data_IF_623414210003
#
_entry.id   IF_623414210003
#
_cell.length_a   1.000
_cell.length_b   1.000
_cell.length_c   1.000
_cell.angle_alpha   90.00
_cell.angle_beta   90.00
_cell.angle_gamma   90.00
#
_symmetry.space_group_name_H-M   'P 1'
#
loop_
_entity.id
_entity.type
_entity.pdbx_description
1 polymer ?
#
# COMPACT_ATOMS: atom_id res chain seq x y z
N UNK A 1 53.59 -33.98 16.03
CA UNK A 1 52.62 -34.73 15.05
C UNK A 1 51.14 -34.23 15.73
N UNK A 2 50.36 -33.82 15.49
CA UNK A 2 49.02 -33.38 15.72
C UNK A 2 47.86 -33.47 14.98
N UNK A 3 47.18 -33.97 15.56
CA UNK A 3 45.61 -34.88 14.71
C UNK A 3 44.96 -35.19 15.91
N UNK A 4 43.37 -34.30 16.11
CA UNK A 4 42.77 -33.07 15.76
C UNK A 4 41.68 -34.74 15.54
N UNK A 5 40.46 -34.50 16.34
CA UNK A 5 38.87 -34.70 15.67
C UNK A 5 38.47 -33.62 16.82
N UNK A 6 37.28 -33.05 15.46
CA UNK A 6 36.54 -32.39 15.89
C UNK A 6 34.84 -33.32 16.48
N UNK A 7 34.49 -33.20 17.23
CA UNK A 7 33.46 -33.45 17.49
C UNK A 7 32.05 -32.60 17.34
N UNK A 8 31.67 -32.41 15.79
CA UNK A 8 30.74 -31.28 15.14
C UNK A 8 29.56 -32.07 15.93
N UNK A 9 28.77 -31.51 16.97
CA UNK A 9 27.21 -31.27 17.42
C UNK A 9 26.68 -30.49 16.30
N UNK A 10 26.13 -31.20 15.27
CA UNK A 10 25.25 -30.66 14.38
C UNK A 10 23.81 -31.33 14.90
N UNK A 11 23.28 -30.21 15.53
CA UNK A 11 21.45 -31.05 15.66
C UNK A 11 20.70 -31.02 14.44
N UNK A 12 21.20 -32.12 13.82
CA UNK A 12 20.19 -32.53 12.57
C UNK A 12 18.85 -32.12 12.97
N UNK A 13 18.38 -31.24 12.21
CA UNK A 13 16.67 -30.89 12.04
C UNK A 13 15.95 -32.22 11.82
N UNK A 14 14.83 -33.03 12.26
CA UNK A 14 14.08 -34.44 12.18
C UNK A 14 13.75 -33.76 10.79
N UNK A 15 14.20 -34.79 10.07
CA UNK A 15 13.67 -35.05 8.30
C UNK A 15 11.96 -35.34 8.86
N UNK A 16 11.23 -34.52 7.95
CA UNK A 16 9.27 -34.69 8.36
C UNK A 16 9.59 -35.78 7.07
N UNK A 17 8.36 -36.79 7.51
CA UNK A 17 8.09 -37.82 7.34
C UNK A 17 7.55 -37.35 5.39
N UNK A 18 7.81 -37.86 4.42
CA UNK A 18 7.31 -38.13 3.30
C UNK A 18 8.00 -36.57 2.66
N UNK A 19 8.67 -36.07 3.07
CA UNK A 19 9.60 -34.48 2.79
C UNK A 19 10.17 -34.58 1.89
N UNK A 20 11.19 -35.88 1.93
CA UNK A 20 11.50 -35.86 0.27
C UNK A 20 11.20 -36.45 -0.97
N UNK A 21 9.77 -36.94 -0.39
CA UNK A 21 9.07 -37.22 -1.83
C UNK A 21 8.25 -36.08 -2.00
N UNK A 22 8.14 -35.17 -1.35
CA UNK A 22 7.19 -33.55 -1.74
C UNK A 22 8.75 -32.78 -1.91
N UNK A 23 9.23 -32.50 -1.76
CA UNK A 23 10.53 -31.84 -2.87
C UNK A 23 10.87 -32.55 -4.35
N UNK A 24 10.83 -33.73 -4.32
CA UNK A 24 10.91 -34.30 -5.79
C UNK A 24 10.12 -33.88 -6.46
N UNK A 25 8.62 -34.26 -5.70
CA UNK A 25 7.64 -33.61 -6.75
C UNK A 25 7.71 -32.36 -7.43
N UNK A 26 7.93 -31.50 -6.18
CA UNK A 26 8.22 -29.91 -6.04
C UNK A 26 9.54 -29.28 -7.56
N UNK A 27 10.38 -30.32 -7.31
CA UNK A 27 11.32 -30.63 -8.49
C UNK A 27 10.75 -30.41 -9.43
N UNK A 28 9.77 -31.67 -10.09
CA UNK A 28 9.36 -32.26 -10.93
C UNK A 28 8.58 -31.27 -11.57
N UNK A 29 7.47 -30.78 -10.66
CA UNK A 29 6.26 -29.86 -11.32
C UNK A 29 7.44 -28.11 -11.78
N UNK A 30 8.68 -27.88 -10.75
CA UNK A 30 9.24 -27.23 -12.00
C UNK A 30 9.81 -27.51 -13.17
N UNK A 31 10.23 -28.11 -13.69
CA UNK A 31 10.10 -29.13 -14.54
C UNK A 31 9.28 -29.33 -15.83
N UNK A 32 8.06 -28.90 -15.28
CA UNK A 32 6.85 -29.53 -15.97
C UNK A 32 6.70 -30.59 -16.27
N UNK A 33 7.37 -31.50 -15.79
CA UNK A 33 7.20 -33.22 -15.53
C UNK A 33 5.52 -33.25 -14.87
N UNK A 34 4.66 -33.01 -15.05
CA UNK A 34 2.98 -32.77 -14.02
C UNK A 34 2.96 -34.11 -13.66
N UNK A 35 3.35 -35.15 -14.86
CA UNK A 35 2.50 -36.25 -14.46
C UNK A 35 3.26 -37.23 -13.65
N UNK A 36 4.82 -37.30 -13.45
CA UNK A 36 5.60 -37.58 -12.25
C UNK A 36 5.46 -36.63 -11.00
N UNK A 37 4.96 -35.35 -11.17
CA UNK A 37 4.77 -34.50 -9.91
C UNK A 37 3.92 -35.20 -9.33
N UNK A 38 3.11 -34.96 -10.06
CA UNK A 38 1.33 -35.99 -9.39
C UNK A 38 1.86 -37.08 -9.05
N UNK A 39 2.42 -38.22 -9.30
CA UNK A 39 2.89 -39.70 -8.88
C UNK A 39 3.21 -39.36 -7.64
N UNK A 40 4.76 -38.71 -7.41
CA UNK A 40 5.52 -38.29 -6.36
C UNK A 40 4.65 -37.46 -5.02
N UNK A 41 3.96 -36.71 -5.30
CA UNK A 41 2.71 -35.93 -4.50
C UNK A 41 1.69 -36.59 -3.98
N UNK A 42 1.35 -37.69 -4.98
CA UNK A 42 0.60 -38.62 -4.29
C UNK A 42 1.30 -39.86 -3.25
N UNK A 43 2.20 -40.08 -3.59
CA UNK A 43 2.88 -41.38 -2.70
C UNK A 43 3.47 -40.29 -1.43
N UNK A 44 3.66 -39.37 -1.78
CA UNK A 44 3.99 -38.23 -0.05
C UNK A 44 2.85 -38.45 0.71
N UNK A 45 1.43 -38.28 -0.27
CA UNK A 45 0.24 -38.17 0.18
C UNK A 45 -0.11 -39.90 1.23
N UNK A 46 0.49 -40.60 0.80
CA UNK A 46 0.54 -42.07 1.79
C UNK A 46 1.26 -42.22 2.85
N UNK A 47 2.45 -41.79 2.56
CA UNK A 47 3.64 -41.57 3.55
C UNK A 47 3.67 -40.98 5.27
N UNK A 48 2.82 -39.63 4.76
CA UNK A 48 2.93 -38.76 5.28
C UNK A 48 1.41 -38.04 5.93
N UNK A 49 1.14 -38.70 7.22
CA UNK A 49 -0.82 -37.57 7.93
C UNK A 49 -0.06 -36.18 7.45
N UNK A 50 0.99 -35.79 8.04
CA UNK A 50 0.86 -34.00 8.22
C UNK A 50 1.39 -33.56 6.85
N UNK A 51 1.54 -34.11 6.26
CA UNK A 51 1.62 -33.43 4.53
C UNK A 51 0.81 -33.89 3.50
N UNK A 52 0.22 -34.63 3.91
CA UNK A 52 -1.06 -35.80 3.16
C UNK A 52 -1.97 -34.31 2.46
N UNK A 53 -2.93 -33.49 3.19
CA UNK A 53 -3.70 -32.56 2.67
C UNK A 53 -3.04 -31.21 1.70
N UNK A 54 -2.01 -31.12 1.68
CA UNK A 54 -1.02 -30.16 1.20
C UNK A 54 -0.28 -30.95 -0.33
N UNK A 55 0.09 -32.23 -0.31
CA UNK A 55 0.49 -32.84 -0.97
C UNK A 55 -0.41 -33.36 -2.15
N UNK A 56 -1.87 -33.79 -1.84
CA UNK A 56 -3.09 -34.30 -2.49
C UNK A 56 -3.48 -32.91 -2.78
N UNK A 57 -3.63 -32.08 -2.76
CA UNK A 57 -3.94 -30.97 -3.19
C UNK A 57 -2.82 -30.05 -4.76
N UNK A 58 -1.31 -30.67 -4.57
CA UNK A 58 -0.34 -30.14 -5.24
C UNK A 58 -0.64 -31.51 -6.63
N UNK A 59 -1.14 -32.54 -6.15
CA UNK A 59 -1.21 -34.03 -6.52
C UNK A 59 -2.36 -33.16 -7.54
N UNK A 60 -3.68 -32.82 -7.34
CA UNK A 60 -4.56 -32.31 -7.99
C UNK A 60 -4.18 -31.08 -9.19
N UNK A 61 -3.40 -30.07 -8.48
CA UNK A 61 -2.77 -29.22 -9.66
C UNK A 61 -1.92 -29.60 -10.97
N UNK A 62 -1.16 -30.68 -10.61
CA UNK A 62 -0.27 -31.59 -11.73
C UNK A 62 -1.51 -32.48 -12.64
N UNK A 63 -2.78 -33.23 -11.91
CA UNK A 63 -3.35 -34.00 -12.92
C UNK A 63 -4.01 -32.98 -13.42
N UNK A 64 -4.60 -31.37 -13.28
CA UNK A 64 -5.36 -30.21 -13.77
C UNK A 64 -4.07 -29.56 -14.84
N UNK A 65 -2.91 -29.81 -14.55
CA UNK A 65 -2.07 -29.31 -15.68
C UNK A 65 -1.46 -30.00 -16.68
N UNK A 66 -1.44 -31.50 -16.49
CA UNK A 66 -1.26 -32.90 -17.40
C UNK A 66 -2.82 -33.09 -18.17
N UNK A 67 -4.17 -32.07 -18.01
CA UNK A 67 -5.35 -32.22 -18.68
C UNK A 67 -5.93 -33.39 -18.49
N UNK A 68 -5.91 -34.31 -17.15
CA UNK A 68 -6.84 -35.07 -16.10
C UNK A 68 -7.66 -34.12 -15.30
N UNK A 69 -8.87 -34.00 -16.09
CA UNK A 69 -9.34 -32.62 -14.98
C UNK A 69 -10.46 -33.12 -14.05
N UNK A 70 -10.71 -34.35 -14.12
CA UNK A 70 -11.67 -35.43 -13.50
C UNK A 70 -10.64 -35.72 -12.43
N UNK A 71 -9.84 -36.37 -12.54
CA UNK A 71 -8.92 -36.95 -12.09
C UNK A 71 -8.56 -35.50 -10.67
N UNK A 72 -8.12 -34.43 -11.09
CA UNK A 72 -7.70 -33.35 -10.46
C UNK A 72 -9.30 -32.82 -9.53
N UNK A 73 -10.54 -33.22 -9.76
CA UNK A 73 -11.71 -32.38 -9.27
C UNK A 73 -11.68 -33.39 -8.24
N UNK A 74 -11.64 -34.84 -8.65
CA UNK A 74 -11.93 -35.63 -7.48
C UNK A 74 -10.72 -35.51 -6.22
N UNK A 75 -9.49 -35.32 -6.38
CA UNK A 75 -8.55 -35.13 -5.40
C UNK A 75 -8.55 -33.99 -4.82
N UNK A 76 -9.57 -33.00 -5.36
CA UNK A 76 -9.40 -31.38 -4.75
C UNK A 76 -10.58 -31.47 -3.47
N UNK A 77 -11.67 -32.81 -4.57
CA UNK A 77 -13.17 -33.20 -3.19
C UNK A 77 -12.32 -33.57 -2.14
N UNK A 78 -11.49 -34.63 -2.48
CA UNK A 78 -11.17 -35.30 -1.25
C UNK A 78 -10.35 -34.92 0.08
N UNK A 79 -9.46 -33.08 -0.30
CA UNK A 79 -9.00 -32.48 0.77
C UNK A 79 -9.50 -32.07 0.74
N UNK A 80 -11.30 -31.16 0.21
CA UNK A 80 -12.07 -30.46 1.16
C UNK A 80 -12.59 -31.27 1.94
N UNK A 81 -13.43 -32.64 1.82
CA UNK A 81 -14.27 -33.64 2.13
C UNK A 81 -13.30 -33.95 3.69
N UNK A 82 -12.03 -34.09 3.69
CA UNK A 82 -11.57 -35.18 4.68
C UNK A 82 -10.72 -34.45 5.79
N UNK A 83 -10.44 -32.63 4.77
CA UNK A 83 -9.58 -31.68 5.84
C UNK A 83 -10.51 -30.70 5.56
N UNK A 84 -12.10 -30.23 6.04
CA UNK A 84 -12.30 -29.39 6.12
C UNK A 84 -11.71 -27.96 6.85
N UNK A 85 -11.09 -28.08 7.83
CA UNK A 85 -10.18 -27.48 8.29
C UNK A 85 -9.02 -27.47 8.15
N UNK A 86 -7.92 -26.42 8.31
CA UNK A 86 -6.70 -25.93 7.88
C UNK A 86 -6.34 -24.79 6.81
N UNK A 87 -4.87 -24.83 7.09
CA UNK A 87 -4.37 -23.71 5.97
C UNK A 87 -4.61 -24.02 4.73
N UNK A 88 -4.63 -25.70 4.45
CA UNK A 88 -4.45 -26.39 2.81
C UNK A 88 -6.20 -25.97 2.32
N UNK A 89 -6.82 -26.28 3.12
CA UNK A 89 -8.64 -26.01 2.77
C UNK A 89 -8.61 -24.95 1.75
N UNK A 90 -8.16 -23.71 1.67
CA UNK A 90 -8.58 -22.62 1.15
C UNK A 90 -7.74 -22.71 0.00
N UNK A 91 -6.30 -23.09 0.44
CA UNK A 91 -5.56 -23.00 -1.09
C UNK A 91 -5.96 -24.29 -2.23
N UNK A 92 -7.01 -24.71 -1.55
CA UNK A 92 -7.71 -25.97 -2.48
C UNK A 92 -8.72 -25.40 -2.91
N UNK A 93 -9.64 -24.39 -2.38
CA UNK A 93 -10.81 -23.73 -2.74
C UNK A 93 -10.29 -22.61 -4.05
N UNK A 94 -9.28 -22.18 -3.89
CA UNK A 94 -8.13 -21.29 -4.84
C UNK A 94 -8.18 -21.80 -6.28
N UNK A 95 -7.67 -23.05 -5.95
CA UNK A 95 -7.03 -23.70 -6.68
C UNK A 95 -8.11 -24.82 -8.13
N UNK A 96 -9.38 -24.91 -7.16
CA UNK A 96 -10.46 -25.36 -7.63
C UNK A 96 -11.41 -24.60 -8.30
N UNK A 97 -11.20 -23.06 -7.90
CA UNK A 97 -11.77 -22.06 -8.29
C UNK A 97 -10.96 -21.24 -10.01
N UNK A 98 -9.77 -21.69 -9.93
CA UNK A 98 -8.95 -21.37 -10.94
C UNK A 98 -9.34 -22.56 -12.40
N UNK A 99 -9.92 -23.91 -11.88
CA UNK A 99 -10.23 -24.88 -12.29
C UNK A 99 -11.24 -24.45 -13.39
N UNK A 100 -12.26 -24.14 -12.20
CA UNK A 100 -13.34 -23.79 -13.49
C UNK A 100 -13.85 -22.61 -14.30
N UNK A 101 -12.75 -21.23 -13.96
CA UNK A 101 -12.59 -20.38 -14.58
C UNK A 101 -11.61 -20.31 -15.53
N UNK A 102 -10.64 -21.81 -15.96
CA UNK A 102 -10.34 -21.80 -16.76
C UNK A 102 -11.32 -22.80 -17.68
N UNK A 103 -12.41 -23.75 -17.24
CA UNK A 103 -13.53 -24.33 -18.04
C UNK A 103 -14.09 -23.31 -18.47
N UNK A 104 -14.29 -22.07 -18.26
CA UNK A 104 -15.62 -21.02 -18.30
C UNK A 104 -16.74 -21.59 -17.73
N UNK A 105 -16.57 -22.17 -16.19
CA UNK A 105 -17.77 -22.11 -15.12
C UNK A 105 -17.57 -20.94 -14.38
N UNK A 106 -18.38 -19.89 -14.33
CA UNK A 106 -18.17 -18.53 -13.90
C UNK A 106 -19.25 -18.47 -12.61
N UNK A 107 -20.24 -19.36 -12.28
CA UNK A 107 -21.13 -19.52 -11.70
C UNK A 107 -20.29 -20.52 -10.32
N UNK A 108 -19.55 -21.61 -10.60
CA UNK A 108 -18.63 -22.59 -10.05
C UNK A 108 -16.91 -21.99 -9.67
N UNK A 109 -16.84 -21.07 -10.04
CA UNK A 109 -15.60 -21.08 -10.03
C UNK A 109 -15.73 -19.45 -8.91
N UNK A 110 -16.99 -18.92 -9.79
CA UNK A 110 -16.98 -17.52 -8.04
C UNK A 110 -17.34 -18.25 -6.67
N UNK A 111 -17.98 -19.40 -6.55
CA UNK A 111 -18.26 -19.90 -5.26
C UNK A 111 -16.76 -20.27 -4.73
N UNK A 112 -15.84 -20.78 -5.36
CA UNK A 112 -14.68 -21.61 -4.96
C UNK A 112 -13.80 -19.79 -4.67
N UNK A 113 -13.86 -18.97 -4.99
CA UNK A 113 -12.86 -17.97 -4.85
C UNK A 113 -13.78 -17.25 -3.63
N UNK A 114 -15.02 -17.34 -3.68
CA UNK A 114 -15.43 -16.62 -2.36
C UNK A 114 -15.54 -17.38 -1.17
N UNK A 115 -15.15 -18.68 -1.12
CA UNK A 115 -14.48 -19.27 -0.36
C UNK A 115 -13.22 -18.98 0.55
N UNK A 116 -12.63 -19.44 -0.69
CA UNK A 116 -11.34 -18.48 -0.99
C UNK A 116 -11.07 -16.92 -0.26
N UNK A 117 -11.61 -16.46 -0.24
CA UNK A 117 -11.89 -14.95 0.09
C UNK A 117 -12.49 -14.44 1.73
N UNK A 118 -13.27 -15.73 2.52
CA UNK A 118 -14.23 -15.93 3.26
C UNK A 118 -13.42 -15.76 4.55
N UNK A 119 -13.69 -14.25 5.38
CA UNK A 119 -13.02 -13.95 6.90
C UNK A 119 -11.70 -13.28 6.57
N UNK A 120 -11.00 -13.06 5.58
CA UNK A 120 -9.77 -12.42 5.60
C UNK A 120 -9.69 -11.01 5.53
N UNK A 121 -10.13 -10.42 6.51
CA UNK A 121 -9.62 -9.00 6.88
C UNK A 121 -8.37 -8.52 7.43
N UNK A 122 -7.54 -7.85 7.21
CA UNK A 122 -7.35 -7.35 5.64
C UNK A 122 -6.68 -8.31 4.72
N UNK A 123 -7.50 -8.06 3.57
CA UNK A 123 -7.10 -8.95 2.37
C UNK A 123 -5.37 -8.98 1.95
N UNK A 124 -5.01 -10.61 2.32
CA UNK A 124 -3.08 -10.61 1.46
C UNK A 124 -3.05 -9.86 0.23
N UNK A 125 -2.17 -9.30 0.07
CA UNK A 125 -2.00 -8.42 -1.34
C UNK A 125 -1.47 -10.14 -1.90
N UNK A 126 -1.66 -11.50 -2.09
CA UNK A 126 -1.14 -12.22 -2.85
C UNK A 126 -2.41 -12.57 -3.50
N UNK A 127 -3.54 -12.66 -2.88
CA UNK A 127 -4.79 -12.81 -3.31
C UNK A 127 -5.89 -11.93 -4.11
N UNK A 128 -4.92 -10.83 -4.20
CA UNK A 128 -5.58 -9.37 -4.90
C UNK A 128 -6.34 -9.63 -6.31
N UNK A 129 -5.39 -10.59 -7.04
CA UNK A 129 -5.91 -11.22 -8.12
C UNK A 129 -7.27 -11.94 -8.94
N UNK A 130 -7.34 -12.75 -7.39
CA UNK A 130 -8.38 -13.60 -7.01
C UNK A 130 -9.58 -13.14 -7.16
N UNK A 131 -9.37 -11.94 -5.80
CA UNK A 131 -10.35 -11.12 -5.79
C UNK A 131 -11.14 -10.41 -7.29
N UNK A 132 -10.08 -9.59 -7.02
CA UNK A 132 -10.76 -9.43 -8.82
C UNK A 132 -11.63 -10.15 -9.70
N UNK A 133 -10.99 -11.13 -10.37
CA UNK A 133 -11.31 -12.24 -10.94
C UNK A 133 -12.82 -12.25 -10.52
N UNK A 134 -12.78 -12.68 -8.79
CA UNK A 134 -14.55 -12.77 -8.08
C UNK A 134 -15.09 -12.09 -7.96
N UNK A 135 -14.68 -10.58 -8.29
CA UNK A 135 -15.76 -8.87 -8.68
C UNK A 135 -16.63 -9.21 -10.06
N UNK A 136 -14.98 -9.33 -10.71
CA UNK A 136 -15.41 -9.49 -12.41
C UNK A 136 -16.57 -10.27 -13.00
N UNK A 137 -16.26 -11.72 -12.28
CA UNK A 137 -17.44 -12.55 -12.33
C UNK A 137 -18.65 -12.46 -11.56
N UNK A 138 -18.71 -11.61 -10.51
CA UNK A 138 -20.19 -11.48 -9.68
C UNK A 138 -20.87 -10.52 -10.98
N UNK A 139 -19.91 -9.17 -11.75
CA UNK A 139 -20.53 -8.08 -12.88
C UNK A 139 -21.10 -9.27 -13.70
N UNK A 140 -20.60 -10.56 -14.41
CA UNK A 140 -21.15 -11.29 -15.19
C UNK A 140 -22.27 -12.12 -14.89
N UNK A 141 -23.12 -11.90 -13.40
CA UNK A 141 -24.20 -12.42 -12.88
C UNK A 141 -25.31 -11.75 -12.85
N UNK A 142 -26.50 -11.92 -13.73
CA UNK A 142 -27.80 -10.89 -12.58
C UNK A 142 -27.82 -10.99 -11.45
N UNK A 143 -28.10 -9.80 -10.97
CA UNK A 143 -28.14 -9.74 -9.50
C UNK A 143 -27.12 -9.81 -8.27
N UNK A 144 -25.59 -9.52 -8.97
CA UNK A 144 -24.44 -9.80 -8.31
C UNK A 144 -23.64 -8.36 -8.09
N UNK A 145 -24.30 -7.34 -9.14
CA UNK A 145 -23.37 -6.42 -9.20
C UNK A 145 -23.20 -5.28 -8.84
N UNK A 146 -24.03 -5.20 -7.55
CA UNK A 146 -23.85 -4.42 -6.20
C UNK A 146 -22.46 -5.09 -5.40
N UNK A 147 -22.00 -6.62 -5.31
CA UNK A 147 -21.28 -7.00 -5.14
C UNK A 147 -19.88 -6.83 -5.57
N UNK A 148 -19.58 -6.67 -7.08
CA UNK A 148 -18.76 -6.67 -8.00
C UNK A 148 -18.58 -5.34 -7.74
N UNK A 149 -19.07 -4.17 -7.65
CA UNK A 149 -18.75 -3.05 -7.76
C UNK A 149 -18.23 -2.45 -6.32
N UNK A 150 -18.69 -3.09 -5.36
CA UNK A 150 -18.32 -3.04 -3.56
C UNK A 150 -16.38 -3.00 -4.12
N UNK A 151 -16.34 -4.44 -4.49
CA UNK A 151 -14.94 -4.64 -4.28
C UNK A 151 -14.34 -3.14 -5.42
N UNK A 152 -14.31 -2.93 -6.35
CA UNK A 152 -13.92 -2.19 -7.15
C UNK A 152 -13.49 -0.63 -6.16
N UNK A 153 -14.93 -0.35 -5.59
CA UNK A 153 -14.90 1.06 -5.04
C UNK A 153 -14.35 0.83 -3.83
N UNK A 154 -13.96 -0.41 -3.19
CA UNK A 154 -12.97 -0.44 -1.91
C UNK A 154 -11.20 -0.47 -2.56
N UNK A 155 -10.96 -1.22 -3.72
CA UNK A 155 -10.15 -0.97 -4.32
C UNK A 155 -9.53 0.86 -5.08
N UNK A 156 -10.72 1.14 -4.95
CA UNK A 156 -10.17 2.69 -5.31
C UNK A 156 -9.85 3.40 -4.21
N UNK A 157 -10.76 3.06 -3.10
CA UNK A 157 -10.32 3.63 -1.81
C UNK A 157 -9.14 3.62 -1.14
N UNK A 158 -8.78 2.19 -1.20
CA UNK A 158 -7.92 2.02 -0.59
C UNK A 158 -6.50 1.46 -0.91
N UNK A 159 -5.98 1.19 -1.95
CA UNK A 159 -4.90 0.48 -2.47
C UNK A 159 -4.32 1.84 -2.65
N UNK A 160 -2.81 1.27 -2.32
CA UNK A 160 -1.70 2.46 -2.31
C UNK A 160 -1.17 1.97 -3.91
N UNK A 161 -1.28 1.94 -5.35
CA UNK A 161 -0.99 1.53 -6.12
C UNK A 161 -1.96 1.99 -7.20
N UNK A 162 -1.15 2.81 -7.77
CA UNK A 162 -1.60 3.64 -8.75
C UNK A 162 -2.54 2.63 -9.88
N UNK A 163 -1.96 1.54 -10.68
CA UNK A 163 -2.28 0.88 -11.98
C UNK A 163 -3.96 0.30 -11.17
N UNK A 164 -3.81 -0.80 -10.01
CA UNK A 164 -5.09 -1.62 -9.91
C UNK A 164 -5.45 -0.12 -9.08
N UNK A 165 -5.59 0.84 -8.67
CA UNK A 165 -6.97 2.19 -8.73
C UNK A 165 -6.77 2.31 -10.18
N UNK A 166 -6.42 2.36 -11.15
CA UNK A 166 -7.00 3.46 -12.59
C UNK A 166 -7.93 1.84 -12.75
N UNK A 167 -7.48 0.77 -12.58
CA UNK A 167 -7.83 -0.49 -13.47
C UNK A 167 -9.00 -0.43 -12.83
N UNK A 168 -9.78 -0.52 -11.66
CA UNK A 168 -10.55 -0.54 -10.96
C UNK A 168 -11.73 0.80 -11.00
N UNK A 169 -11.53 1.79 -11.54
CA UNK A 169 -11.83 3.31 -11.49
C UNK A 169 -12.92 3.01 -13.22
N UNK A 170 -11.81 2.19 -14.19
CA UNK A 170 -12.65 1.75 -15.62
C UNK A 170 -13.52 0.80 -15.60
N UNK A 171 -13.28 -0.08 -14.24
CA UNK A 171 -14.61 -0.60 -14.47
C UNK A 171 -15.32 -0.54 -14.16
N UNK A 172 -15.53 0.60 -12.86
CA UNK A 172 -16.05 1.25 -12.10
C UNK A 172 -17.34 2.04 -12.92
N UNK A 173 -16.82 2.96 -13.84
CA UNK A 173 -17.58 3.58 -15.17
C UNK A 173 -17.73 2.89 -16.18
N UNK A 174 -18.06 1.53 -16.11
CA UNK A 174 -19.20 0.92 -17.02
C UNK A 174 -20.34 0.49 -16.05
N UNK A 175 -20.31 1.32 -14.93
CA UNK A 175 -21.61 0.84 -14.19
C UNK A 175 -22.86 1.45 -15.05
N UNK A 176 -24.27 0.79 -14.52
CA UNK A 176 -25.42 1.96 -14.84
C UNK A 176 -25.54 2.69 -13.50
N UNK A 177 -24.97 2.51 -12.44
CA UNK A 177 -25.59 3.27 -10.77
C UNK A 177 -24.18 5.09 -10.86
N UNK A 178 -24.98 5.81 -11.07
CA UNK A 178 -24.34 7.07 -11.18
C UNK A 178 -22.77 6.93 -9.76
N UNK A 179 -23.91 6.51 -8.71
CA UNK A 179 -22.51 6.50 -7.63
C UNK A 179 -21.57 5.69 -7.61
N UNK A 180 -21.41 4.37 -8.60
CA UNK A 180 -20.33 3.73 -8.85
C UNK A 180 -19.52 4.95 -9.89
N UNK A 181 -19.86 5.02 -11.01
CA UNK A 181 -19.61 5.72 -11.98
C UNK A 181 -18.59 7.19 -11.41
N UNK A 182 -19.55 7.91 -10.13
CA UNK A 182 -18.62 8.62 -9.31
C UNK A 182 -17.53 7.99 -8.64
N UNK A 183 -17.36 7.14 -8.16
CA UNK A 183 -15.94 6.54 -7.45
C UNK A 183 -15.08 6.30 -8.38
N UNK A 184 -15.29 5.94 -10.16
CA UNK A 184 -14.48 5.92 -10.97
C UNK A 184 -13.90 6.93 -11.35
N UNK A 185 -14.89 8.07 -11.70
CA UNK A 185 -14.09 9.48 -11.84
C UNK A 185 -13.56 9.90 -10.97
N UNK A 186 -13.56 9.87 -9.07
CA UNK A 186 -12.51 9.67 -8.31
C UNK A 186 -11.17 8.75 -8.19
N UNK A 187 -11.55 7.41 -8.50
CA UNK A 187 -10.44 6.98 -8.74
C UNK A 187 -9.22 7.20 -9.69
N UNK A 188 -10.03 7.92 -10.90
CA UNK A 188 -9.07 7.99 -12.29
C UNK A 188 -8.15 9.57 -11.41
N UNK A 189 -9.29 10.45 -11.22
CA UNK A 189 -8.25 11.70 -10.12
C UNK A 189 -7.63 11.72 -9.10
N UNK A 190 -7.56 10.71 -8.15
CA UNK A 190 -6.33 9.92 -7.71
C UNK A 190 -4.92 9.02 -8.09
N UNK A 191 -5.79 8.61 -9.32
CA UNK A 191 -4.34 8.11 -10.06
C UNK A 191 -3.55 9.13 -11.10
N UNK A 192 -4.37 9.99 -10.51
CA UNK A 192 -3.44 11.50 -11.85
C UNK A 192 -3.57 11.34 -13.24
N UNK A 193 -5.04 10.36 -13.67
CA UNK A 193 -5.02 10.69 -14.74
C UNK A 193 -6.51 11.12 -15.08
N UNK A 194 -5.98 12.84 -15.12
CA UNK A 194 -7.00 13.74 -14.48
C UNK A 194 -7.68 14.30 -15.69
N UNK A 195 -6.97 13.79 -17.08
CA UNK A 195 -7.88 14.06 -18.51
C UNK A 195 -9.36 13.25 -18.54
N UNK A 196 -8.83 11.72 -18.34
CA UNK A 196 -9.61 10.69 -18.46
C UNK A 196 -10.60 10.80 -17.49
N UNK A 197 -10.55 11.42 -16.15
CA UNK A 197 -11.31 11.91 -15.11
C UNK A 197 -12.50 12.76 -15.34
N UNK A 198 -11.65 13.69 -15.99
CA UNK A 198 -12.68 15.16 -16.96
C UNK A 198 -13.72 14.62 -17.59
N UNK A 199 -12.86 14.08 -18.91
CA UNK A 199 -13.87 13.57 -19.69
C UNK A 199 -15.09 12.49 -19.35
N UNK A 200 -15.02 11.82 -18.31
CA UNK A 200 -15.98 10.49 -17.92
C UNK A 200 -17.02 11.71 -17.15
N UNK A 201 -16.50 12.74 -16.24
CA UNK A 201 -17.07 13.57 -15.12
C UNK A 201 -18.20 14.55 -16.67
N UNK A 202 -17.69 14.48 -17.02
CA UNK A 202 -18.58 15.52 -18.38
C UNK A 202 -19.76 14.83 -19.29
N UNK A 203 -19.79 13.70 -19.27
CA UNK A 203 -20.90 12.85 -19.70
C UNK A 203 -21.51 12.71 -18.69
N UNK A 204 -21.79 13.01 -17.20
CA UNK A 204 -22.77 12.63 -16.13
C UNK A 204 -23.47 14.01 -16.45
N UNK A 205 -25.30 13.15 -16.28
CA UNK A 205 -26.18 14.91 -15.65
C UNK A 205 -26.19 14.75 -14.47
N UNK A 206 -25.20 15.25 -13.54
CA UNK A 206 -25.28 15.65 -12.33
C UNK A 206 -26.39 17.24 -12.05
N UNK A 207 -26.97 17.39 -11.21
CA UNK A 207 -27.83 18.41 -10.68
C UNK A 207 -27.28 18.99 -9.40
N UNK A 208 -26.69 20.10 -9.58
CA UNK A 208 -26.34 20.80 -8.35
C UNK A 208 -27.43 22.07 -7.93
N UNK A 209 -27.33 22.61 -6.52
CA UNK A 209 -28.06 23.58 -6.18
C UNK A 209 -27.20 24.74 -6.29
N UNK A 210 -28.04 25.86 -6.96
CA UNK A 210 -27.62 27.30 -7.20
C UNK A 210 -28.40 27.89 -6.10
N UNK A 211 -27.72 29.36 -6.21
CA UNK A 211 -28.57 30.54 -5.17
C UNK A 211 -30.45 30.29 -5.62
N UNK A 212 -30.74 30.38 -4.19
CA UNK A 212 -32.23 30.26 -4.08
C UNK A 212 -32.65 28.91 -4.02
N UNK A 213 -31.86 28.08 -4.56
CA UNK A 213 -32.38 26.90 -4.87
C UNK A 213 -32.44 26.36 -6.21
N UNK A 214 -32.18 27.52 -7.20
CA UNK A 214 -32.46 26.63 -8.51
C UNK A 214 -31.31 25.52 -9.23
N UNK A 215 -31.65 24.87 -9.93
CA UNK A 215 -31.16 23.82 -10.79
C UNK A 215 -30.42 23.80 -11.62
N UNK A 216 -28.64 23.45 -11.15
CA UNK A 216 -27.83 23.60 -11.83
C UNK A 216 -27.03 22.66 -12.63
N UNK A 217 -26.66 22.52 -13.52
CA UNK A 217 -25.67 21.39 -14.16
C UNK A 217 -24.42 21.53 -13.57
N UNK A 218 -23.72 20.50 -12.73
CA UNK A 218 -22.08 20.09 -12.50
C UNK A 218 -21.31 21.25 -12.96
N UNK A 219 -21.74 21.50 -14.42
CA UNK A 219 -20.69 22.30 -15.26
C UNK A 219 -20.81 23.69 -14.83
N UNK A 220 -21.53 24.10 -14.12
CA UNK A 220 -22.19 25.54 -13.43
C UNK A 220 -20.96 26.05 -12.75
N UNK A 221 -19.98 25.02 -12.03
CA UNK A 221 -18.89 24.77 -11.09
C UNK A 221 -17.31 25.13 -11.79
N UNK A 222 -17.44 24.64 -13.64
CA UNK A 222 -15.91 24.99 -14.28
C UNK A 222 -16.49 26.15 -14.52
N UNK A 223 -17.78 26.87 -15.31
CA UNK A 223 -18.43 28.51 -15.62
C UNK A 223 -17.71 29.22 -14.44
N UNK A 224 -18.05 28.87 -13.11
CA UNK A 224 -17.49 29.63 -11.69
C UNK A 224 -16.44 30.19 -12.19
N UNK A 225 -15.62 28.98 -12.47
CA UNK A 225 -13.85 28.55 -12.23
C UNK A 225 -13.26 29.63 -13.40
N UNK A 226 -14.09 29.42 -14.56
CA UNK A 226 -12.92 30.42 -15.70
C UNK A 226 -12.30 31.42 -15.33
N UNK A 227 -13.20 32.32 -14.56
CA UNK A 227 -12.73 33.51 -14.24
C UNK A 227 -11.55 33.65 -13.55
N UNK A 228 -11.32 32.48 -12.94
CA UNK A 228 -10.28 33.02 -11.45
C UNK A 228 -8.96 33.52 -11.90
N UNK A 229 -8.99 33.41 -12.82
CA UNK A 229 -7.19 34.90 -13.51
C UNK A 229 -7.67 36.10 -13.22
N UNK A 230 -8.83 36.28 -14.10
CA UNK A 230 -9.04 37.72 -13.70
C UNK A 230 -9.80 38.05 -12.71
N UNK A 231 -10.53 37.27 -12.02
CA UNK A 231 -11.20 37.90 -10.37
C UNK A 231 -11.06 36.78 -9.60
N UNK A 232 -10.33 36.57 -8.80
CA UNK A 232 -9.64 35.38 -7.84
C UNK A 232 -10.62 35.85 -7.11
N UNK A 233 -10.70 36.47 -6.30
CA UNK A 233 -11.67 36.52 -4.82
C UNK A 233 -13.01 36.67 -5.37
N UNK A 234 -13.69 37.19 -6.62
CA UNK A 234 -14.99 37.25 -6.88
C UNK A 234 -15.36 35.78 -6.96
N UNK A 235 -14.48 34.71 -7.96
CA UNK A 235 -14.55 33.32 -8.54
C UNK A 235 -14.40 32.72 -7.08
N UNK A 236 -13.89 32.81 -5.88
CA UNK A 236 -14.10 32.20 -4.63
C UNK A 236 -15.01 32.23 -4.16
N UNK A 237 -15.55 33.71 -3.70
CA UNK A 237 -17.11 34.16 -3.27
C UNK A 237 -17.83 33.00 -4.22
N UNK A 238 -18.25 32.81 -5.39
CA UNK A 238 -18.69 32.41 -6.25
C UNK A 238 -18.91 30.57 -6.11
N UNK A 239 -18.22 30.16 -6.03
CA UNK A 239 -17.28 28.79 -5.62
C UNK A 239 -17.72 28.36 -3.95
N UNK A 240 -17.71 29.20 -3.70
CA UNK A 240 -17.79 29.36 -1.68
C UNK A 240 -19.41 29.42 -2.17
N UNK A 241 -20.04 29.99 -2.51
CA UNK A 241 -21.97 29.39 -2.21
C UNK A 241 -22.23 28.87 -3.13
N UNK A 242 -21.79 28.40 -4.34
CA UNK A 242 -22.54 27.00 -4.81
C UNK A 242 -21.53 25.49 -3.86
N UNK A 243 -20.76 25.58 -3.29
CA UNK A 243 -20.09 24.39 -2.81
C UNK A 243 -20.25 24.19 -1.34
N UNK A 244 -21.22 25.69 -0.76
CA UNK A 244 -22.06 25.90 0.69
C UNK A 244 -23.59 25.23 0.53
N UNK A 245 -23.92 25.27 -0.98
CA UNK A 245 -25.47 24.62 -1.01
C UNK A 245 -25.26 22.96 -1.40
N UNK A 246 -24.48 22.75 -1.38
CA UNK A 246 -24.25 21.35 -2.02
C UNK A 246 -22.94 20.60 -1.50
N UNK A 247 -23.06 20.78 0.03
CA UNK A 247 -21.72 20.07 0.78
C UNK A 247 -22.32 18.05 1.04
N UNK A 248 -23.21 18.33 0.48
CA UNK A 248 -23.68 16.34 0.61
C UNK A 248 -23.56 16.04 -0.66
N UNK A 249 -23.12 17.06 -1.47
CA UNK A 249 -22.88 16.11 -3.00
C UNK A 249 -22.03 15.62 -3.14
N UNK A 250 -21.82 14.31 -3.63
CA UNK A 250 -20.08 13.59 -3.74
C UNK A 250 -19.47 14.45 -5.01
N UNK A 251 -20.39 14.45 -6.20
CA UNK A 251 -19.72 15.46 -7.27
C UNK A 251 -19.33 16.19 -7.02
N UNK A 252 -19.69 17.41 -6.12
CA UNK A 252 -19.11 18.37 -5.56
C UNK A 252 -17.24 18.17 -5.22
N UNK A 253 -17.57 17.35 -4.20
CA UNK A 253 -16.25 17.04 -3.62
C UNK A 253 -15.23 16.51 -5.05
N UNK A 254 -15.57 15.46 -5.88
CA UNK A 254 -14.71 15.09 -6.99
C UNK A 254 -14.22 16.25 -7.75
N UNK A 255 -15.38 17.02 -7.87
CA UNK A 255 -15.49 18.01 -9.16
C UNK A 255 -13.95 19.17 -8.25
N UNK A 256 -13.91 19.41 -7.04
CA UNK A 256 -13.38 20.41 -6.17
C UNK A 256 -11.19 19.54 -5.92
N UNK A 257 -11.33 18.35 -5.82
CA UNK A 257 -10.19 17.57 -5.90
C UNK A 257 -9.58 17.79 -7.66
N UNK A 258 -10.46 17.23 -8.86
CA UNK A 258 -10.05 17.28 -9.88
C UNK A 258 -9.63 18.62 -10.47
N UNK A 259 -10.28 19.69 -10.08
CA UNK A 259 -10.20 20.92 -10.33
C UNK A 259 -8.72 21.41 -9.63
N UNK A 260 -8.53 20.86 -8.67
CA UNK A 260 -7.56 21.34 -7.91
C UNK A 260 -6.18 21.10 -8.56
N UNK A 261 -6.02 19.76 -8.57
CA UNK A 261 -5.19 18.58 -9.36
C UNK A 261 -4.77 19.08 -10.83
N UNK A 262 -5.83 19.76 -11.72
CA UNK A 262 -5.81 20.21 -13.20
C UNK A 262 -4.75 21.30 -13.29
N UNK A 263 -5.23 22.20 -11.96
CA UNK A 263 -5.03 24.24 -11.77
C UNK A 263 -3.85 23.61 -12.02
N UNK A 264 -3.02 22.98 -10.76
CA UNK A 264 -1.79 22.58 -10.17
C UNK A 264 -0.80 21.90 -11.45
N UNK A 265 -1.40 20.96 -12.14
CA UNK A 265 -0.87 20.74 -13.22
C UNK A 265 -0.32 21.47 -14.24
N UNK A 266 -1.31 22.90 -14.39
CA UNK A 266 -1.85 23.87 -15.33
C UNK A 266 -0.31 24.97 -15.46
N UNK A 267 0.14 24.59 -13.80
CA UNK A 267 1.19 25.29 -13.09
C UNK A 267 -0.04 26.86 -12.59
N UNK A 268 -1.22 26.88 -12.51
CA UNK A 268 -1.99 27.51 -11.92
C UNK A 268 -1.88 27.70 -10.38
N UNK A 269 -0.83 28.13 -9.34
CA UNK A 269 -0.94 27.17 -8.49
C UNK A 269 -1.81 28.22 -7.70
N UNK A 270 -1.93 29.34 -7.85
CA UNK A 270 -2.69 30.38 -6.64
C UNK A 270 -4.55 29.92 -6.53
N UNK A 271 -5.02 29.36 -7.78
CA UNK A 271 -5.80 28.96 -8.36
C UNK A 271 -6.30 28.01 -7.58
N UNK A 272 -5.11 26.41 -7.62
CA UNK A 272 -4.82 25.22 -7.17
C UNK A 272 -4.50 25.79 -5.77
N UNK A 273 -4.54 26.02 -5.14
CA UNK A 273 -4.37 26.68 -3.59
C UNK A 273 -5.59 27.36 -3.05
N UNK A 274 -6.37 28.11 -3.85
CA UNK A 274 -7.68 28.26 -3.45
C UNK A 274 -8.60 27.45 -3.43
N UNK A 275 -8.82 26.04 -4.40
CA UNK A 275 -9.68 25.06 -4.64
C UNK A 275 -9.41 24.23 -3.58
N UNK A 276 -8.03 24.24 -3.13
CA UNK A 276 -7.58 23.34 -2.08
C UNK A 276 -7.95 23.84 -0.39
N UNK A 277 -8.44 25.13 -0.12
CA UNK A 277 -8.60 25.57 0.91
C UNK A 277 -10.58 25.31 1.33
N UNK A 278 -11.13 25.91 -0.43
CA UNK A 278 -12.45 25.72 -0.16
C UNK A 278 -12.68 23.79 -0.17
N UNK A 279 -12.04 22.76 -0.70
CA UNK A 279 -12.18 21.83 -0.34
C UNK A 279 -11.96 21.24 0.93
N UNK A 280 -10.63 21.97 1.76
CA UNK A 280 -10.60 21.34 3.69
C UNK A 280 -11.51 21.99 4.04
N UNK A 281 -12.36 22.67 4.08
CA UNK A 281 -13.40 23.49 4.17
C UNK A 281 -14.89 23.38 4.41
N UNK A 282 -15.20 22.40 3.03
CA UNK A 282 -16.53 21.91 2.74
C UNK A 282 -16.51 20.72 3.18
N UNK A 283 -15.39 20.00 3.07
CA UNK A 283 -15.42 18.43 3.15
C UNK A 283 -14.17 17.92 3.77
N UNK A 284 -14.49 17.77 4.98
CA UNK A 284 -13.75 17.63 6.47
C UNK A 284 -12.90 16.55 6.40
N UNK A 285 -13.09 15.20 5.32
CA UNK A 285 -12.47 13.86 5.60
C UNK A 285 -10.88 13.79 5.60
N UNK A 286 -10.21 15.06 5.16
CA UNK A 286 -9.42 15.81 5.31
C UNK A 286 -8.31 15.18 4.00
N UNK A 287 -8.15 13.86 3.99
CA UNK A 287 -7.77 12.66 3.20
C UNK A 287 -7.59 13.37 1.70
N UNK A 288 -8.56 13.77 1.30
CA UNK A 288 -8.53 14.28 -0.20
C UNK A 288 -8.08 16.04 -0.28
N UNK A 289 -8.28 16.58 0.77
CA UNK A 289 -7.76 18.44 0.83
C UNK A 289 -6.09 18.19 1.24
N UNK A 290 -5.59 17.30 2.22
CA UNK A 290 -4.25 16.96 2.04
C UNK A 290 -3.67 16.25 0.90
N UNK A 291 -4.14 15.45 0.69
CA UNK A 291 -3.68 15.18 -1.28
C UNK A 291 -3.67 15.88 -2.38
N UNK A 292 -4.31 17.06 -2.18
CA UNK A 292 -4.73 18.28 -2.90
C UNK A 292 -3.29 18.78 -2.60
N UNK A 293 -3.26 19.61 -1.77
CA UNK A 293 -2.04 20.28 -1.06
C UNK A 293 -0.62 19.61 -1.31
N UNK A 294 -0.42 18.11 -0.96
CA UNK A 294 0.62 17.45 -1.82
C UNK A 294 0.94 17.46 -3.05
N UNK A 295 -0.21 17.01 -3.55
CA UNK A 295 0.11 17.21 -5.42
C UNK A 295 0.57 18.97 -6.01
N UNK A 296 -0.35 19.51 -4.93
CA UNK A 296 0.39 21.30 -5.35
C UNK A 296 1.52 21.60 -5.00
N UNK A 297 2.51 20.74 -3.76
CA UNK A 297 3.80 20.71 -3.63
C UNK A 297 4.58 20.41 -4.66
N UNK A 298 3.96 19.12 -5.03
CA UNK A 298 5.39 18.24 -6.41
C UNK A 298 5.16 18.97 -7.73
N UNK A 299 3.99 19.54 -7.83
CA UNK A 299 3.60 20.74 -8.80
C UNK A 299 4.71 21.88 -8.87
N UNK A 300 4.86 22.31 -7.95
CA UNK A 300 5.50 23.58 -7.46
C UNK A 300 6.73 23.15 -7.75
N UNK A 301 7.52 22.29 -6.90
CA UNK A 301 8.87 22.00 -6.80
C UNK A 301 9.30 21.27 -8.61
N UNK A 302 8.57 20.49 -9.54
CA UNK A 302 8.89 20.25 -10.51
C UNK A 302 9.07 21.30 -11.33
N UNK A 303 7.92 22.67 -10.87
CA UNK A 303 8.26 23.99 -11.77
C UNK A 303 9.45 24.78 -11.03
N UNK A 304 10.26 24.31 -10.43
CA UNK A 304 10.91 25.10 -9.60
C UNK A 304 10.73 25.91 -8.20
N UNK A 305 9.43 25.93 -8.27
CA UNK A 305 8.89 27.27 -7.31
C UNK A 305 8.72 26.26 -6.11
N UNK A 306 10.31 26.64 -4.98
CA UNK A 306 10.08 26.20 -3.72
C UNK A 306 9.87 26.76 -2.95
N UNK A 307 8.88 28.46 -3.14
CA UNK A 307 8.37 28.85 -2.28
C UNK A 307 6.99 28.46 -2.17
N UNK A 308 6.53 28.39 -3.41
CA UNK A 308 5.24 27.54 -3.63
C UNK A 308 5.37 25.99 -2.80
N UNK A 309 6.02 25.22 -3.63
CA UNK A 309 6.17 24.14 -2.55
C UNK A 309 6.02 23.83 -0.84
N UNK A 310 7.25 25.17 -0.42
CA UNK A 310 6.99 24.92 1.03
C UNK A 310 5.75 25.47 1.04
N UNK A 311 5.12 26.55 1.01
CA UNK A 311 3.66 26.88 1.39
C UNK A 311 2.58 25.73 1.46
N UNK A 312 2.70 24.90 0.37
CA UNK A 312 1.80 24.02 0.00
C UNK A 312 2.12 22.92 1.37
N UNK A 313 3.42 22.31 1.53
CA UNK A 313 3.73 21.52 2.72
C UNK A 313 2.96 22.02 3.96
N UNK A 314 3.45 23.54 4.63
CA UNK A 314 2.78 24.13 5.74
C UNK A 314 1.59 23.90 5.85
N UNK A 315 0.47 24.46 4.33
CA UNK A 315 -0.84 24.07 4.67
C UNK A 315 -1.39 22.41 4.94
N UNK A 316 -0.42 21.59 4.06
CA UNK A 316 -1.17 20.36 4.71
C UNK A 316 -0.94 19.93 6.00
N UNK A 317 0.51 20.26 6.61
CA UNK A 317 0.25 20.35 8.24
C UNK A 317 -0.71 20.58 9.06
N UNK A 318 -0.58 21.92 8.77
CA UNK A 318 -1.45 23.35 9.52
C UNK A 318 -3.08 22.63 9.43
N UNK A 319 -3.40 22.07 7.97
CA UNK A 319 -4.68 21.85 8.14
C UNK A 319 -5.00 20.34 8.54
N UNK A 320 -4.41 19.33 7.57
CA UNK A 320 -4.53 17.82 7.74
C UNK A 320 -3.12 17.49 8.75
N UNK A 321 -2.92 17.72 9.69
CA UNK A 321 -1.57 17.10 10.37
C UNK A 321 -1.37 15.68 10.36
N UNK A 322 -2.81 14.90 10.26
CA UNK A 322 -3.03 13.83 10.97
C UNK A 322 -3.08 12.96 9.52
N UNK A 323 -2.84 13.81 8.60
CA UNK A 323 -2.73 13.01 6.66
C UNK A 323 -1.51 12.08 6.57
N UNK A 324 -1.78 10.88 6.30
CA UNK A 324 -0.63 9.93 5.75
C UNK A 324 0.74 10.31 5.22
N UNK A 325 0.60 12.04 4.60
CA UNK A 325 2.09 12.38 4.03
C UNK A 325 2.10 13.58 4.45
N UNK A 326 2.09 13.67 5.97
CA UNK A 326 2.50 15.04 7.08
C UNK A 326 3.95 14.66 7.63
N UNK A 327 4.27 13.56 8.02
CA UNK A 327 5.52 13.26 8.08
C UNK A 327 6.33 13.56 6.89
N UNK A 328 6.36 12.82 5.48
CA UNK A 328 6.80 13.33 4.39
C UNK A 328 6.63 15.02 4.01
N UNK A 329 6.15 15.74 4.42
CA UNK A 329 6.29 16.89 4.18
C UNK A 329 6.55 17.88 5.07
N UNK A 330 6.66 17.44 5.99
CA UNK A 330 7.16 17.91 7.57
C UNK A 330 8.96 17.76 7.47
N UNK A 331 9.09 16.60 6.48
CA UNK A 331 10.60 16.23 6.51
C UNK A 331 10.99 17.07 4.99
N UNK A 332 10.50 17.31 4.08
CA UNK A 332 10.82 18.10 3.61
C UNK A 332 10.64 19.49 3.62
N UNK A 333 10.46 19.98 4.33
CA UNK A 333 10.24 21.15 4.97
C UNK A 333 11.78 21.75 5.85
N UNK A 334 11.82 20.50 6.39
CA UNK A 334 12.85 20.31 7.42
C UNK A 334 14.35 20.03 6.39
N UNK A 335 14.19 19.52 4.82
CA UNK A 335 15.80 19.88 4.26
C UNK A 335 15.49 20.96 3.65
N UNK A 336 14.44 21.59 3.26
CA UNK A 336 14.58 22.95 2.64
C UNK A 336 15.03 24.02 3.30
N UNK A 337 15.15 24.01 4.84
CA UNK A 337 15.79 24.38 5.81
C UNK A 337 16.68 24.52 5.87
N UNK A 338 17.37 23.25 5.96
CA UNK A 338 18.97 23.01 5.90
C UNK A 338 19.08 23.28 4.72
N UNK A 339 18.89 23.14 3.79
CA UNK A 339 19.49 23.29 2.57
C UNK A 339 19.68 25.20 2.43
N UNK A 340 18.84 25.88 2.67
CA UNK A 340 18.77 27.24 2.73
C UNK A 340 19.55 27.62 3.67
N UNK A 341 20.55 26.94 4.55
CA UNK A 341 21.38 27.11 5.47
C UNK A 341 21.10 27.86 6.79
N UNK A 342 19.54 27.93 6.83
CA UNK A 342 18.59 27.63 8.00
C UNK A 342 18.69 26.26 9.16
N UNK A 343 19.85 26.71 9.86
CA UNK A 343 20.17 25.77 10.65
C UNK A 343 19.47 25.06 12.19
N UNK A 344 18.83 26.31 12.72
CA UNK A 344 17.86 26.23 14.19
C UNK A 344 16.59 25.78 13.17
N UNK A 345 16.02 26.30 12.46
CA UNK A 345 14.88 25.82 11.81
C UNK A 345 14.95 24.35 11.06
N UNK A 346 15.86 24.41 10.67
CA UNK A 346 16.16 22.32 10.06
C UNK A 346 15.79 21.90 11.58
N UNK A 347 17.01 22.05 12.51
CA UNK A 347 16.79 21.40 13.85
C UNK A 347 15.25 21.04 14.20
N UNK A 348 14.64 22.61 14.50
CA UNK A 348 13.55 22.26 14.97
C UNK A 348 12.68 21.46 14.75
N UNK A 349 12.84 21.77 13.00
CA UNK A 349 11.54 20.92 12.38
C UNK A 349 11.98 19.43 12.56
N UNK A 350 13.08 18.84 12.22
CA UNK A 350 13.45 17.19 12.50
C UNK A 350 12.78 17.03 14.28
N UNK A 351 13.26 17.79 14.94
CA UNK A 351 12.59 17.64 15.91
C UNK A 351 11.03 17.49 16.17
N UNK A 352 10.14 18.27 15.76
CA UNK A 352 8.97 18.11 15.65
C UNK A 352 8.74 16.83 14.84
N UNK A 353 9.55 16.45 13.74
CA UNK A 353 9.14 15.34 13.08
C UNK A 353 9.13 13.85 13.81
N UNK A 354 10.29 13.66 14.85
CA UNK A 354 10.09 12.42 15.96
C UNK A 354 9.32 12.84 17.11
N UNK A 355 8.63 14.18 17.15
CA UNK A 355 7.81 14.19 18.30
C UNK A 355 6.44 13.67 17.96
N UNK A 356 6.10 14.10 16.52
CA UNK A 356 4.29 14.18 16.30
C UNK A 356 4.79 12.73 15.40
N UNK A 357 6.16 11.88 15.13
CA UNK A 357 5.56 10.75 14.00
C UNK A 357 6.67 9.38 14.85
N UNK A 358 7.27 9.79 16.02
CA UNK A 358 8.21 8.60 16.65
C UNK A 358 8.98 7.72 15.96
N UNK A 359 7.79 6.75 15.02
CA UNK A 359 8.22 5.43 14.59
C UNK A 359 8.21 5.44 13.07
N UNK A 360 8.13 6.50 12.38
CA UNK A 360 8.31 7.13 11.47
C UNK A 360 8.97 6.92 10.69
N UNK A 361 9.37 6.07 8.99
CA UNK A 361 10.51 6.12 8.33
C UNK A 361 11.11 6.81 7.75
N UNK A 362 10.67 8.38 8.25
CA UNK A 362 11.20 9.80 8.10
C UNK A 362 11.83 10.42 9.05
N UNK A 363 11.01 9.67 10.57
CA UNK A 363 11.81 9.94 11.84
C UNK A 363 13.42 9.79 11.89
N UNK A 364 13.60 8.57 11.31
CA UNK A 364 15.31 8.16 11.13
C UNK A 364 15.85 8.90 10.26
N UNK A 365 15.83 8.86 8.72
CA UNK A 365 15.99 9.87 8.45
C UNK A 365 16.06 11.21 8.80
N UNK A 366 15.08 11.90 8.98
CA UNK A 366 15.04 13.45 9.70
C UNK A 366 16.45 13.19 10.44
N UNK A 367 16.66 12.53 11.47
CA UNK A 367 17.61 12.99 12.76
C UNK A 367 18.72 12.48 12.30
N UNK A 368 19.13 11.29 11.14
CA UNK A 368 20.17 10.97 10.57
C UNK A 368 20.70 12.25 10.06
N UNK A 369 20.11 12.71 9.05
CA UNK A 369 20.47 14.38 8.37
C UNK A 369 20.52 15.32 9.25
N UNK A 370 19.84 15.65 10.49
CA UNK A 370 20.28 16.35 11.34
C UNK A 370 21.32 16.09 12.02
N UNK A 371 22.01 15.01 12.20
CA UNK A 371 23.41 14.33 12.76
C UNK A 371 24.64 15.03 11.69
N UNK A 372 24.18 14.72 10.28
CA UNK A 372 24.82 15.20 9.23
C UNK A 372 25.14 16.97 9.14
N UNK A 373 24.13 17.63 9.62
CA UNK A 373 24.05 18.98 9.63
C UNK A 373 24.99 19.21 10.56
N UNK A 374 24.49 18.62 11.18
CA UNK A 374 25.40 18.81 13.01
C UNK A 374 27.05 18.38 12.71
N UNK A 375 27.33 17.81 12.07
CA UNK A 375 28.90 17.21 11.88
C UNK A 375 29.16 18.09 10.67
N UNK A 376 28.41 18.58 9.84
CA UNK A 376 29.02 19.82 9.12
C UNK A 376 29.32 21.42 9.56
N UNK A 377 28.66 21.66 10.39
CA UNK A 377 28.95 22.53 11.68
C UNK A 377 30.01 22.38 12.66
N UNK A 378 30.60 20.99 12.49
CA UNK A 378 32.03 20.74 13.75
C UNK A 378 31.21 20.69 15.12
N UNK A 379 29.87 20.61 15.06
CA UNK A 379 29.20 20.20 16.58
C UNK A 379 29.14 18.71 16.68
N UNK A 380 29.95 18.54 17.56
CA UNK A 380 29.48 16.65 17.63
C UNK A 380 29.03 16.33 18.80
N UNK A 381 28.59 16.91 19.45
CA UNK A 381 27.56 16.77 20.87
C UNK A 381 25.99 16.75 20.15
N UNK A 382 25.58 17.52 19.22
CA UNK A 382 24.40 17.56 18.45
C UNK A 382 24.14 16.58 17.38
N UNK A 383 25.86 16.07 16.95
CA UNK A 383 25.99 15.08 16.39
C UNK A 383 25.70 13.74 16.82
N UNK A 384 26.19 13.53 17.86
CA UNK A 384 25.81 12.42 18.67
C UNK A 384 24.67 11.98 19.10
N UNK A 385 24.06 13.29 19.77
CA UNK A 385 22.77 13.56 20.26
C UNK A 385 21.17 12.77 18.71
N UNK A 386 21.95 13.71 17.82
CA UNK A 386 20.80 12.95 16.60
C UNK A 386 20.90 11.62 16.06
N UNK A 387 22.45 11.20 16.37
CA UNK A 387 22.39 9.93 15.80
C UNK A 387 22.10 8.93 16.53
N UNK A 388 21.95 8.97 17.99
CA UNK A 388 21.64 8.36 19.07
C UNK A 388 19.69 8.45 18.44
N UNK A 389 19.18 9.34 19.00
CA UNK A 389 17.57 9.90 17.96
C UNK A 389 17.29 8.57 16.54
N UNK A 390 18.02 8.94 16.08
CA UNK A 390 18.12 8.06 14.43
C UNK A 390 17.97 6.36 15.24
N UNK A 391 18.82 6.36 15.89
CA UNK A 391 19.38 4.78 16.38
C UNK A 391 17.83 4.18 17.15
N UNK A 392 17.39 5.29 17.72
CA UNK A 392 16.62 4.61 19.01
C UNK A 392 14.90 4.67 18.30
N UNK A 393 14.58 5.32 16.61
CA UNK A 393 13.60 5.11 15.72
C UNK A 393 13.40 3.45 15.50
N UNK A 394 14.64 2.92 16.08
CA UNK A 394 14.74 0.84 15.96
C UNK A 394 14.63 0.34 14.71
N UNK A 395 14.54 -0.84 14.54
CA UNK A 395 14.65 -1.82 13.73
C UNK A 395 13.53 -1.65 12.82
N UNK A 396 14.51 -2.34 11.08
CA UNK A 396 13.46 -1.95 10.41
C UNK A 396 13.72 -0.78 9.39
N UNK A 397 14.58 0.50 10.17
CA UNK A 397 14.59 1.92 9.34
C UNK A 397 16.29 2.10 8.63
N UNK A 398 16.52 1.75 7.49
CA UNK A 398 17.36 1.84 6.92
C UNK A 398 18.69 3.22 7.66
N UNK A 399 17.90 4.28 8.23
CA UNK A 399 18.79 5.65 8.57
C UNK A 399 18.69 5.06 9.97
N UNK A 400 18.11 4.33 10.75
CA UNK A 400 18.34 3.79 12.10
C UNK A 400 19.58 3.10 12.46
N UNK A 401 19.65 1.88 11.52
CA UNK A 401 20.64 1.41 11.07
C UNK A 401 22.57 1.86 10.91
N UNK A 402 21.92 2.85 9.81
CA UNK A 402 23.21 3.80 9.54
C UNK A 402 23.54 4.76 10.44
N UNK A 403 22.97 5.07 11.34
CA UNK A 403 22.86 5.77 12.53
C UNK A 403 23.72 4.77 13.81
N UNK A 404 23.32 3.68 13.81
CA UNK A 404 23.82 2.91 15.12
C UNK A 404 25.17 2.41 14.12
N UNK A 405 25.73 2.47 13.05
CA UNK A 405 26.79 2.05 12.29
C UNK A 405 27.90 3.14 12.77
N UNK A 406 27.18 4.27 12.56
CA UNK A 406 28.09 5.72 12.44
C UNK A 406 28.48 6.07 14.48
N UNK A 407 27.87 5.89 15.06
CA UNK A 407 27.81 6.10 16.45
C UNK A 407 28.56 4.91 16.76
N UNK A 408 29.04 3.50 16.50
CA UNK A 408 29.42 2.56 16.92
C UNK A 408 31.19 3.02 16.62
N UNK A 409 31.04 3.53 15.35
CA UNK A 409 32.66 3.68 14.92
C UNK A 409 33.18 5.15 15.47
N UNK A 410 32.42 6.11 15.72
CA UNK A 410 32.82 7.23 16.63
C UNK A 410 33.12 7.13 17.86
N UNK A 411 32.32 6.37 18.46
CA UNK A 411 32.27 6.24 19.89
C UNK A 411 32.86 4.57 20.17
N UNK A 412 34.16 4.48 20.72
CA UNK A 412 35.68 3.40 20.59
C UNK A 412 34.78 2.68 21.88
N UNK A 413 34.00 1.45 21.21
CA UNK A 413 33.49 0.50 21.94
C UNK A 413 32.22 -0.77 21.41
N UNK A 414 32.23 -1.68 21.57
CA UNK A 414 31.28 -2.42 21.15
C UNK A 414 30.81 -2.61 22.68
N UNK A 415 29.29 -2.70 23.17
CA UNK A 415 28.59 -2.90 24.05
C UNK A 415 28.73 -4.77 24.33
N UNK A 416 29.24 -5.14 25.31
CA UNK A 416 29.37 -6.78 25.20
C UNK A 416 27.63 -7.10 25.82
N UNK A 417 27.10 -8.07 25.62
CA UNK A 417 27.38 -9.23 24.86
C UNK A 417 26.48 -9.31 23.58
N UNK A 418 27.91 -9.21 22.53
CA UNK A 418 26.85 -9.34 21.35
C UNK A 418 27.10 -10.76 20.22
N UNK A 419 26.06 -11.55 19.82
CA UNK A 419 25.98 -12.67 19.28
C UNK A 419 26.31 -12.55 17.42
N UNK A 420 27.03 -13.50 17.03
CA UNK A 420 27.56 -12.98 15.23
C UNK A 420 26.59 -14.20 14.22
N UNK A 421 25.27 -14.19 13.42
CA UNK A 421 24.70 -14.94 12.89
C UNK A 421 25.87 -14.97 11.78
N UNK A 422 26.37 -16.20 11.56
CA UNK A 422 27.27 -16.25 10.40
C UNK A 422 25.89 -17.41 9.06
N UNK A 423 26.03 -16.48 8.29
CA UNK A 423 25.36 -17.33 7.32
C UNK A 423 26.43 -17.77 6.20
N UNK A 424 26.62 -18.69 6.23
CA UNK A 424 27.63 -19.06 5.00
C UNK A 424 29.03 -18.83 4.79
N UNK A 425 29.39 -19.46 6.20
CA UNK A 425 31.31 -20.40 5.79
C UNK A 425 32.31 -19.47 5.95
N UNK A 426 32.23 -17.54 6.34
CA UNK A 426 33.31 -16.84 6.27
C UNK A 426 32.79 -15.70 7.14
N UNK A 427 32.37 -14.82 6.10
CA UNK A 427 31.97 -12.98 6.77
C UNK A 427 30.21 -12.86 7.11
N UNK A 428 30.30 -11.99 8.30
CA UNK A 428 28.86 -11.99 8.63
C UNK A 428 28.29 -10.63 8.06
N UNK A 429 27.51 -10.64 6.93
CA UNK A 429 26.47 -9.31 6.65
C UNK A 429 25.98 -8.72 7.77
N UNK A 430 25.53 -9.24 8.79
CA UNK A 430 24.55 -8.59 9.91
C UNK A 430 25.30 -8.49 10.88
N UNK A 431 25.11 -7.67 11.42
CA UNK A 431 25.77 -7.03 12.60
C UNK A 431 24.89 -7.98 13.94
N UNK A 432 26.27 -7.93 15.23
CA UNK A 432 25.42 -9.39 15.76
C UNK A 432 24.68 -8.89 17.12
N UNK A 433 23.91 -9.53 17.27
CA UNK A 433 22.45 -9.11 17.72
C UNK A 433 22.92 -9.30 19.38
N UNK A 434 21.86 -8.73 20.34
CA UNK A 434 21.98 -8.85 21.89
C UNK A 434 21.93 -10.36 21.99
N UNK A 435 23.16 -10.66 23.18
CA UNK A 435 23.07 -11.93 23.45
C UNK A 435 22.09 -12.53 24.64
N UNK A 436 21.37 -11.55 25.12
CA UNK A 436 19.89 -11.85 25.50
C UNK A 436 18.55 -11.29 24.92
N UNK A 437 18.19 -11.92 24.03
CA UNK A 437 16.34 -11.96 24.08
C UNK A 437 15.72 -11.74 25.60
N UNK A 438 15.99 -10.43 25.79
CA UNK A 438 14.82 -10.33 27.00
C UNK A 438 13.68 -10.96 26.47
N UNK A 439 13.01 -12.37 26.98
CA UNK A 439 11.73 -12.25 26.57
C UNK A 439 10.76 -11.51 25.42
N UNK A 440 10.96 -11.87 24.68
CA UNK A 440 9.78 -11.29 23.41
C UNK A 440 8.48 -11.54 24.09
N UNK A 441 8.12 -10.45 25.24
CA UNK A 441 6.80 -10.52 24.95
C UNK A 441 5.85 -10.58 23.02
N UNK A 442 5.06 -11.64 23.28
CA UNK A 442 4.76 -11.61 22.11
C UNK A 442 3.95 -10.50 21.02
N UNK A 443 4.85 -10.03 20.53
CA UNK A 443 4.71 -8.95 19.45
C UNK A 443 3.55 -9.24 18.42
N UNK A 444 2.37 -8.98 19.22
CA UNK A 444 1.29 -9.15 17.58
C UNK A 444 2.08 -8.67 16.02
N UNK A 445 2.50 -9.11 15.55
CA UNK A 445 2.61 -8.47 14.18
C UNK A 445 1.92 -8.05 14.07
N UNK A 446 1.86 -6.25 14.14
CA UNK A 446 1.17 -5.41 13.88
C UNK A 446 1.12 -5.09 12.32
N UNK A 447 0.71 -5.97 11.49
CA UNK A 447 0.32 -5.72 10.28
C UNK A 447 -0.49 -4.52 10.65
N UNK A 448 -0.18 -3.24 10.83
CA UNK A 448 -1.43 -2.19 11.38
C UNK A 448 -1.35 -1.05 9.86
N UNK A 449 -1.97 -0.89 9.15
CA UNK A 449 -2.51 -0.46 7.94
C UNK A 449 -1.36 0.98 7.71
#
# INVERSE_FOLDING_TARGET
MMTLFLLMLGAAIPEIEGGALFLAGDQSERAALHDNAAKLFLQCATESDGLRPYALSRAAKNQRLAGRHADAEALFYQVLNDYPDGPWTRLTWMRMGDMRHQQGQVVNARRYYADTLAGLEPLPWFLDKLAWNNADYALALPGYEREGYAYFRSVVADTIYVAPRRDAARRLLTSSNGEDRLWGVYGLARSVNLRDAREAMSKELVVIRGAQGVELPLSSLDIALMAAQADPTGTEQRLETLLHANRECPWARVWLMLAAREQAANKQFSTAEMLARLLSSHFPDGRDAGDAWWYISERCEAADNKAGAQRAYRQLLDRHPDHARAPRALFYLANAARESGQADAAYALYDDLGRLFPEGRFTAEGYYRAAQLAESRKDTEKQTQYLRRAADVGFGHFYAHRALYKLRRTLDGHPPPTRTLRVDGGDNFIDPMPAVLERFEPHHFLITN
#
